data_IF_609751410960
#
_entry.id   IF_609751410960
#
_cell.length_a   1.000
_cell.length_b   1.000
_cell.length_c   1.000
_cell.angle_alpha   90.00
_cell.angle_beta   90.00
_cell.angle_gamma   90.00
#
_symmetry.space_group_name_H-M   'P 1'
#
loop_
_entity.id
_entity.type
_entity.pdbx_description
1 polymer ?
#
# COMPACT_ATOMS: atom_id res chain seq x y z
N UNK A 1 12.44 -13.24 7.13
CA UNK A 1 11.11 -12.42 6.43
C UNK A 1 9.82 -13.22 7.42
N UNK A 2 9.51 -14.67 7.34
CA UNK A 2 8.52 -15.36 7.88
C UNK A 2 8.27 -14.69 10.08
N UNK A 3 9.79 -15.04 10.15
CA UNK A 3 9.63 -14.43 11.80
C UNK A 3 8.91 -13.04 12.00
N UNK A 4 9.25 -11.82 11.23
CA UNK A 4 8.50 -10.66 11.35
C UNK A 4 7.33 -10.41 10.88
N UNK A 5 6.78 -11.29 10.13
CA UNK A 5 5.52 -11.56 9.47
C UNK A 5 4.55 -12.24 10.12
N UNK A 6 5.50 -13.25 11.01
CA UNK A 6 4.41 -13.76 12.67
C UNK A 6 4.41 -12.91 13.47
N UNK A 7 5.51 -12.13 13.74
CA UNK A 7 5.51 -11.20 14.79
C UNK A 7 4.70 -9.77 15.02
N UNK A 8 4.25 -9.42 13.93
CA UNK A 8 3.59 -8.46 13.55
C UNK A 8 2.13 -9.32 13.29
N UNK A 9 1.78 -9.99 12.51
CA UNK A 9 0.20 -10.56 12.50
C UNK A 9 -0.30 -10.94 13.77
N UNK A 10 0.77 -11.78 14.97
CA UNK A 10 0.52 -12.12 16.14
C UNK A 10 -0.04 -10.57 17.08
N UNK A 11 0.53 -9.62 17.26
CA UNK A 11 0.68 -8.43 17.61
C UNK A 11 -1.38 -8.03 17.17
N UNK A 12 -0.86 -7.83 15.68
CA UNK A 12 -2.36 -7.57 15.37
C UNK A 12 -3.72 -8.06 16.02
N UNK A 13 -3.77 -9.56 15.83
CA UNK A 13 -4.40 -10.52 16.13
C UNK A 13 -4.74 -10.19 17.96
N UNK A 14 -3.54 -10.14 18.51
CA UNK A 14 -3.49 -9.81 20.10
C UNK A 14 -4.44 -8.62 20.19
N UNK A 15 -4.28 -7.17 19.79
CA UNK A 15 -5.04 -6.30 19.12
C UNK A 15 -6.97 -6.64 19.25
N UNK A 16 -6.95 -7.68 18.82
CA UNK A 16 -8.52 -8.27 18.74
C UNK A 16 -9.35 -7.18 17.63
N UNK A 17 -8.21 -7.28 16.72
CA UNK A 17 -8.30 -6.52 15.60
C UNK A 17 -9.16 -7.32 14.38
N UNK A 18 -10.37 -7.42 13.86
CA UNK A 18 -11.43 -7.97 13.22
C UNK A 18 -10.44 -8.03 11.62
N UNK A 19 -11.04 -8.77 11.11
CA UNK A 19 -10.00 -9.15 9.46
C UNK A 19 -9.88 -7.74 8.75
N UNK A 20 -11.26 -6.57 8.56
CA UNK A 20 -11.14 -5.55 8.05
C UNK A 20 -10.13 -4.68 8.22
N UNK A 21 -10.47 -4.32 9.60
CA UNK A 21 -9.33 -3.24 10.52
C UNK A 21 -7.81 -3.63 10.31
N UNK A 22 -7.37 -4.96 10.53
CA UNK A 22 -6.28 -5.43 9.93
C UNK A 22 -5.89 -5.57 8.79
N UNK A 23 -6.37 -5.61 7.37
CA UNK A 23 -6.14 -5.04 6.15
C UNK A 23 -5.80 -3.81 6.08
N UNK A 24 -6.75 -2.66 6.36
CA UNK A 24 -6.64 -1.69 6.11
C UNK A 24 -5.39 -0.95 6.89
N UNK A 25 -4.80 -1.75 8.41
CA UNK A 25 -4.01 -1.14 9.07
C UNK A 25 -2.66 -1.84 8.28
N UNK A 26 -2.39 -2.78 7.67
CA UNK A 26 -1.23 -3.79 7.35
C UNK A 26 -1.20 -2.68 5.59
N UNK A 27 -1.97 -2.57 4.86
CA UNK A 27 -1.85 -1.78 3.42
C UNK A 27 -1.48 -0.29 4.07
N UNK A 28 -2.16 0.37 5.23
CA UNK A 28 -0.96 1.37 4.77
C UNK A 28 0.30 1.39 5.74
N UNK A 29 0.46 0.40 6.27
CA UNK A 29 2.00 0.16 6.59
C UNK A 29 2.99 0.11 5.56
N UNK A 30 2.30 -0.91 4.57
CA UNK A 30 3.11 -1.21 3.61
C UNK A 30 3.46 0.16 2.57
N UNK A 31 2.49 1.11 2.47
CA UNK A 31 2.32 2.06 1.88
C UNK A 31 3.37 3.32 2.43
N UNK A 32 3.18 3.63 3.59
CA UNK A 32 4.28 4.00 4.36
C UNK A 32 5.59 3.98 4.39
N UNK A 33 6.14 2.77 4.26
CA UNK A 33 7.21 2.05 4.07
C UNK A 33 7.94 2.42 2.91
N UNK A 34 6.82 3.15 1.96
CA UNK A 34 7.74 3.67 0.66
C UNK A 34 8.11 4.98 1.03
N UNK A 35 8.08 5.82 2.02
CA UNK A 35 9.00 7.06 2.20
C UNK A 35 10.26 6.26 2.18
N UNK A 36 11.00 5.09 2.76
CA UNK A 36 12.12 4.88 3.17
C UNK A 36 13.09 4.21 1.39
N UNK A 37 11.95 4.14 0.53
CA UNK A 37 12.64 3.16 -0.81
C UNK A 37 12.58 4.53 -1.80
N UNK A 38 13.81 4.47 -2.34
CA UNK A 38 14.06 5.32 -3.97
C UNK A 38 13.16 4.56 -5.17
N UNK A 39 12.74 3.36 -4.93
CA UNK A 39 11.99 2.63 -6.12
C UNK A 39 10.78 1.47 -5.39
N UNK A 40 9.95 1.72 -6.87
CA UNK A 40 8.79 0.94 -6.29
C UNK A 40 8.94 -0.57 -6.81
N UNK A 41 10.07 -0.82 -7.72
CA UNK A 41 11.04 -2.74 -7.49
C UNK A 41 11.37 -2.50 -6.64
N UNK A 42 12.03 -2.02 -5.95
CA UNK A 42 12.88 -2.60 -4.51
C UNK A 42 12.13 -2.42 -3.15
N UNK A 43 10.95 -1.50 -3.31
CA UNK A 43 9.76 -2.12 -2.00
C UNK A 43 9.07 -3.26 -2.49
N UNK A 44 8.99 -3.56 -3.88
CA UNK A 44 7.73 -4.68 -4.00
C UNK A 44 8.95 -6.02 -3.84
N UNK A 45 10.12 -6.03 -4.33
CA UNK A 45 10.92 -7.06 -4.04
C UNK A 45 11.16 -7.30 -2.66
N UNK A 46 11.11 -6.59 -1.41
CA UNK A 46 11.54 -6.52 -0.48
C UNK A 46 10.04 -6.79 0.34
N UNK A 47 8.87 -6.25 0.26
CA UNK A 47 8.09 -6.03 1.28
C UNK A 47 6.46 -6.92 0.37
N UNK A 48 6.45 -6.98 -0.66
CA UNK A 48 5.49 -7.54 -1.18
C UNK A 48 5.03 -9.06 -0.50
N UNK A 49 5.63 -9.70 -0.22
CA UNK A 49 5.36 -11.10 0.15
C UNK A 49 5.32 -11.14 1.62
N UNK A 50 5.77 -10.69 2.58
CA UNK A 50 6.12 -10.74 3.59
C UNK A 50 4.83 -10.11 4.17
N UNK A 51 4.29 -8.94 3.88
CA UNK A 51 2.69 -8.25 3.94
C UNK A 51 1.52 -9.57 3.02
N UNK A 52 1.65 -10.15 2.11
CA UNK A 52 0.83 -11.07 1.99
C UNK A 52 0.39 -12.26 2.38
N UNK A 53 1.92 -12.47 3.25
CA UNK A 53 1.61 -13.55 4.06
C UNK A 53 0.92 -13.24 5.44
N UNK A 54 1.33 -11.63 5.72
CA UNK A 54 0.90 -11.17 7.25
C UNK A 54 -0.70 -10.99 6.91
N UNK A 55 -1.56 -10.18 5.53
CA UNK A 55 -2.74 -9.79 5.43
C UNK A 55 -3.34 -11.78 5.15
N UNK A 56 -3.09 -12.80 4.56
CA UNK A 56 -3.55 -13.78 4.91
C UNK A 56 -3.90 -14.48 6.41
N UNK A 57 -2.75 -14.31 7.07
CA UNK A 57 -2.93 -14.89 8.42
C UNK A 57 -3.78 -14.22 9.22
N UNK A 58 -4.16 -13.06 9.00
CA UNK A 58 -5.07 -11.95 9.85
C UNK A 58 -6.73 -12.20 9.07
N UNK A 59 -7.03 -13.43 7.99
CA UNK A 59 -7.96 -13.27 7.72
C UNK A 59 -8.28 -12.87 6.29
N UNK A 60 -7.78 -12.37 5.65
CA UNK A 60 -7.78 -11.77 4.54
C UNK A 60 -7.82 -12.89 3.02
N UNK A 61 -8.59 -12.65 2.12
CA UNK A 61 -8.77 -13.98 1.21
C UNK A 61 -7.15 -13.55 0.48
N UNK A 62 -6.61 -14.63 0.30
CA UNK A 62 -5.23 -14.10 -1.12
C UNK A 62 -5.28 -13.76 -1.94
N UNK A 63 -6.40 -14.04 -2.65
CA UNK A 63 -6.85 -13.31 -4.02
C UNK A 63 -6.61 -11.64 -3.57
N UNK A 64 -7.54 -11.38 -2.70
CA UNK A 64 -7.97 -9.96 -2.45
C UNK A 64 -6.75 -9.52 -1.88
N UNK A 65 -5.44 -10.29 -0.92
CA UNK A 65 -4.23 -9.90 -0.60
C UNK A 65 -3.44 -9.37 -1.74
N UNK A 66 -3.34 -9.97 -2.42
CA UNK A 66 -2.46 -10.31 -3.58
C UNK A 66 -2.85 -8.88 -4.26
N UNK A 67 -4.02 -9.08 -4.79
CA UNK A 67 -4.26 -7.73 -5.73
C UNK A 67 -4.28 -6.14 -5.00
N UNK A 68 -4.62 -6.13 -3.13
CA UNK A 68 -4.93 -5.22 -2.43
C UNK A 68 -3.31 -4.33 -2.95
N UNK A 69 -2.41 -5.36 -2.84
CA UNK A 69 -0.93 -5.03 -2.45
C UNK A 69 -0.94 -4.48 -3.84
N UNK A 70 -1.00 -4.93 -5.27
CA UNK A 70 -0.34 -4.56 -6.09
C UNK A 70 -1.09 -3.13 -6.50
N UNK A 71 -2.45 -3.07 -6.30
CA UNK A 71 -3.22 -1.73 -6.33
C UNK A 71 -2.09 -0.65 -5.50
N UNK A 72 -2.00 -0.98 -4.15
CA UNK A 72 -1.22 0.26 -3.71
C UNK A 72 0.12 0.27 -3.70
N UNK A 73 0.46 -0.62 -4.40
CA UNK A 73 1.99 -0.19 -5.04
C UNK A 73 2.27 0.18 -6.46
N UNK A 74 0.88 0.27 -7.13
CA UNK A 74 0.99 1.97 -7.91
C UNK A 74 0.63 3.36 -7.48
N UNK A 75 -0.64 3.36 -6.25
CA UNK A 75 -0.45 4.44 -5.94
C UNK A 75 0.27 5.04 -5.19
N UNK A 76 1.51 4.65 -4.01
CA UNK A 76 2.50 4.59 -3.24
C UNK A 76 3.70 6.06 -4.34
N UNK A 77 3.37 5.71 -5.53
CA UNK A 77 4.12 6.14 -6.89
C UNK A 77 4.00 8.01 -6.76
N UNK A 78 3.25 8.86 -5.96
CA UNK A 78 2.74 10.18 -6.41
C UNK A 78 3.10 10.52 -4.61
N UNK A 79 3.83 9.62 -3.67
CA UNK A 79 3.98 10.47 -2.61
C UNK A 79 5.67 11.23 -2.09
N UNK A 80 6.53 10.86 -3.01
CA UNK A 80 7.77 11.54 -2.99
C UNK A 80 8.11 11.67 -4.05
N UNK A 81 9.00 12.64 -4.38
CA UNK A 81 9.66 13.40 -5.43
C UNK A 81 10.48 12.15 -6.39
N UNK A 82 10.70 11.14 -5.44
CA UNK A 82 11.76 10.26 -5.91
C UNK A 82 10.63 8.61 -6.01
N UNK A 83 9.88 8.88 -5.15
CA UNK A 83 9.38 7.35 -5.63
C UNK A 83 8.69 6.22 -6.63
N UNK A 84 9.08 7.11 -7.62
CA UNK A 84 8.75 6.17 -9.31
C UNK A 84 10.03 7.25 -10.12
N UNK A 85 10.48 6.46 -10.80
CA UNK A 85 11.03 6.56 -12.36
C UNK A 85 10.88 8.07 -12.68
N UNK A 86 9.60 8.80 -13.21
CA UNK A 86 9.30 9.73 -13.69
C UNK A 86 8.98 10.94 -12.80
N UNK A 87 8.94 10.72 -11.09
CA UNK A 87 9.12 11.59 -10.38
C UNK A 87 10.37 12.83 -9.94
N UNK A 88 11.53 12.27 -10.69
CA UNK A 88 12.67 12.81 -10.60
C UNK A 88 12.99 13.53 -11.86
N UNK A 89 12.28 12.98 -12.80
CA UNK A 89 12.22 14.00 -14.15
C UNK A 89 11.63 15.49 -13.89
N UNK A 90 10.17 15.46 -13.15
CA UNK A 90 9.43 16.52 -12.97
C UNK A 90 10.45 17.41 -11.58
N UNK A 91 10.42 16.76 -10.93
CA UNK A 91 11.19 17.89 -9.71
C UNK A 91 12.15 18.30 -10.04
N UNK A 92 13.21 17.08 -10.25
CA UNK A 92 14.46 17.79 -11.14
C UNK A 92 14.78 18.83 -11.62
N UNK A 93 13.27 19.04 -13.23
CA UNK A 93 13.02 20.07 -13.97
C UNK A 93 12.71 21.52 -13.21
N UNK A 94 12.77 21.22 -11.78
CA UNK A 94 11.78 22.18 -11.11
C UNK A 94 10.54 23.13 -11.43
N UNK A 95 9.75 21.77 -12.18
CA UNK A 95 7.92 22.17 -12.39
C UNK A 95 7.31 21.66 -11.33
N UNK A 96 7.98 21.36 -10.43
CA UNK A 96 7.31 21.06 -8.96
C UNK A 96 8.01 21.60 -7.89
N UNK A 97 7.60 22.14 -6.62
CA UNK A 97 8.01 22.08 -5.93
C UNK A 97 8.06 21.45 -5.42
N UNK A 98 8.87 20.94 -3.55
CA UNK A 98 8.68 20.20 -2.84
C UNK A 98 7.37 19.69 -1.49
N UNK A 99 6.91 21.05 -1.68
CA UNK A 99 5.88 21.49 -0.61
C UNK A 99 4.39 20.88 -1.53
N UNK A 100 4.21 21.58 -3.12
CA UNK A 100 3.40 20.95 -4.03
C UNK A 100 3.45 19.73 -3.99
N UNK A 101 4.22 18.89 -3.85
CA UNK A 101 4.61 17.63 -4.04
C UNK A 101 4.04 16.59 -3.01
N UNK A 102 4.73 17.27 -1.87
CA UNK A 102 3.94 16.35 -0.84
C UNK A 102 2.44 16.60 -0.30
N UNK A 103 2.19 17.81 -0.66
CA UNK A 103 0.92 18.43 -0.42
C UNK A 103 -0.17 17.33 -1.44
N UNK A 104 0.30 17.53 -2.75
CA UNK A 104 -0.38 17.06 -3.50
C UNK A 104 -0.73 15.26 -4.44
N UNK A 105 0.63 15.07 -3.82
CA UNK A 105 0.72 13.13 -3.47
C UNK A 105 0.18 12.61 -2.19
N UNK A 106 -0.07 13.27 -1.40
CA UNK A 106 -0.78 13.05 -0.26
C UNK A 106 -2.09 13.12 -0.62
N UNK A 107 -2.82 14.08 -0.95
CA UNK A 107 -4.35 14.54 -1.45
C UNK A 107 -4.68 13.13 -2.87
N UNK A 108 -3.43 13.18 -3.94
CA UNK A 108 -4.77 12.21 -4.15
C UNK A 108 -3.97 10.96 -4.08
N UNK A 109 -2.84 10.37 -2.81
CA UNK A 109 -3.22 8.84 -2.81
C UNK A 109 -4.74 8.66 -1.32
N UNK A 110 -5.17 9.56 -0.77
CA UNK A 110 -6.10 9.44 -0.13
C UNK A 110 -7.32 9.48 -0.94
N UNK A 111 -7.20 10.37 -2.18
CA UNK A 111 -8.27 10.19 -3.23
C UNK A 111 -8.75 8.81 -3.83
N UNK A 112 -7.11 8.03 -4.23
CA UNK A 112 -6.91 7.32 -4.87
C UNK A 112 -7.72 5.47 -3.97
N UNK A 113 -6.98 6.16 -2.44
CA UNK A 113 -8.02 4.66 -1.55
C UNK A 113 -9.04 4.59 -1.38
N UNK A 114 -9.53 5.97 -1.38
CA UNK A 114 -11.24 5.70 -1.45
C UNK A 114 -11.94 5.36 -2.46
N UNK A 115 -11.32 5.86 -3.88
CA UNK A 115 -11.58 4.95 -5.30
C UNK A 115 -11.29 3.63 -5.14
N UNK A 116 -10.20 2.94 -4.58
CA UNK A 116 -10.14 1.79 -4.95
C UNK A 116 -10.30 0.82 -3.98
N UNK A 117 -10.94 1.57 -2.97
CA UNK A 117 -11.44 0.70 -1.56
C UNK A 117 -12.82 1.09 -1.55
N UNK A 118 -14.13 1.64 -2.43
CA UNK A 118 -15.09 2.14 -2.40
C UNK A 118 -15.40 1.67 -3.88
N UNK A 119 -15.12 1.72 -5.33
CA UNK A 119 -15.74 1.20 -6.38
C UNK A 119 -15.11 -0.29 -7.01
N UNK A 120 -13.28 -0.18 -6.48
CA UNK A 120 -12.85 -1.16 -6.75
C UNK A 120 -13.01 -2.53 -5.96
N UNK A 121 -13.61 -2.29 -4.36
CA UNK A 121 -14.13 -2.84 -3.04
C UNK A 121 -15.61 -3.28 -3.90
N UNK A 122 -16.23 -2.45 -4.45
CA UNK A 122 -17.99 -3.03 -5.03
C UNK A 122 -17.58 -3.82 -6.52
N UNK A 123 -16.53 -3.64 -7.28
CA UNK A 123 -16.16 -4.09 -8.26
C UNK A 123 -15.67 -5.62 -8.35
N UNK A 124 -14.94 -5.94 -6.74
CA UNK A 124 -14.60 -6.99 -6.36
C UNK A 124 -15.88 -7.81 -5.89
N UNK A 125 -16.26 -7.34 -5.28
CA UNK A 125 -17.63 -7.89 -4.79
C UNK A 125 -18.65 -9.08 -6.02
N UNK A 126 -18.57 -7.91 -6.57
CA UNK A 126 -19.67 -8.17 -8.14
C UNK A 126 -19.25 -9.63 -9.20
N UNK A 127 -17.15 -9.40 -8.87
CA UNK A 127 -16.47 -10.40 -9.22
C UNK A 127 -17.18 -11.87 -8.62
N UNK A 128 -17.23 -11.30 -7.22
CA UNK A 128 -17.58 -13.16 -5.80
C UNK A 128 -15.70 -12.91 -5.68
N UNK A 129 -15.00 -11.83 -5.73
CA UNK A 129 -13.55 -12.48 -5.01
C UNK A 129 -13.43 -12.15 -3.23
N UNK A 130 -15.05 -11.56 -2.91
CA UNK A 130 -15.12 -11.77 -1.68
C UNK A 130 -16.21 -11.83 -1.21
#
# INVERSE_FOLDING_TARGET
VEWLATSISSRITALGLSSGPAFVTLLLLYTSAHYLFASQVAHVGALYQPFAVMLVQTGTPATVAVLALAVVSNLFASLTPYASAQAPVFYGGGYVTQSEWYRTGLIFMVFNLAVWGVVGGVWWKALGLF
#
